data_IF_522346388052
#
_entry.id   IF_522346388052
#
_cell.length_a   1.000
_cell.length_b   1.000
_cell.length_c   1.000
_cell.angle_alpha   90.00
_cell.angle_beta   90.00
_cell.angle_gamma   90.00
#
_symmetry.space_group_name_H-M   'P 1'
#
loop_
_entity.id
_entity.type
_entity.pdbx_description
1 polymer ?
#
# COMPACT_ATOMS: atom_id res chain seq x y z
N UNK A 1 16.18 27.93 42.27
CA UNK A 1 14.90 28.76 42.18
C UNK A 1 14.80 29.50 40.93
N UNK A 2 15.58 28.38 39.22
CA UNK A 2 14.64 28.59 39.00
C UNK A 2 13.59 28.97 37.60
N UNK A 3 14.41 29.35 36.58
CA UNK A 3 14.57 30.16 35.58
C UNK A 3 13.98 29.19 34.73
N UNK A 4 12.42 29.01 34.73
CA UNK A 4 11.98 28.00 33.55
C UNK A 4 12.03 29.29 32.61
N UNK A 5 12.14 28.73 30.80
CA UNK A 5 12.14 29.67 30.03
C UNK A 5 10.91 29.39 29.71
N UNK A 6 9.71 30.71 30.20
CA UNK A 6 9.01 30.93 30.13
C UNK A 6 8.60 31.13 28.28
N UNK A 7 7.96 29.92 28.20
CA UNK A 7 7.37 29.80 26.60
C UNK A 7 7.02 30.82 25.75
N UNK A 8 7.25 32.01 24.87
CA UNK A 8 6.61 32.83 23.68
C UNK A 8 5.54 32.27 23.77
N UNK A 9 4.78 33.21 24.16
CA UNK A 9 3.17 33.12 23.70
C UNK A 9 3.04 33.24 21.99
N UNK A 10 2.31 32.01 21.70
CA UNK A 10 2.06 32.45 19.84
C UNK A 10 2.36 31.52 19.04
N UNK A 11 3.06 30.49 19.55
CA UNK A 11 3.90 29.27 18.85
C UNK A 11 2.71 27.59 18.91
N UNK A 12 1.71 27.84 18.30
CA UNK A 12 0.93 26.29 18.33
C UNK A 12 1.88 25.31 18.73
N UNK A 13 0.96 24.99 19.65
CA UNK A 13 1.59 23.39 20.24
C UNK A 13 1.70 22.32 18.66
N UNK A 14 0.81 22.47 18.25
CA UNK A 14 1.23 21.63 16.80
C UNK A 14 2.62 21.77 16.22
N UNK A 15 2.86 23.02 16.34
CA UNK A 15 4.32 23.29 15.68
C UNK A 15 5.87 21.99 16.32
N UNK A 16 5.40 21.81 17.54
CA UNK A 16 6.39 21.03 18.40
C UNK A 16 6.28 19.67 17.48
N UNK A 17 4.94 19.13 16.90
CA UNK A 17 4.55 18.11 17.13
C UNK A 17 5.10 17.66 15.56
N UNK A 18 5.35 18.44 14.87
CA UNK A 18 6.24 18.47 13.49
C UNK A 18 7.45 17.53 13.29
N UNK A 19 7.72 16.85 12.44
CA UNK A 19 9.38 16.21 12.49
C UNK A 19 9.69 17.28 11.03
N UNK A 20 10.99 17.00 11.12
CA UNK A 20 11.88 17.55 10.17
C UNK A 20 12.88 16.88 9.92
N UNK A 21 12.81 16.08 8.15
CA UNK A 21 13.40 15.54 8.00
C UNK A 21 14.07 16.20 6.65
N UNK A 22 15.38 15.73 6.49
CA UNK A 22 16.32 16.24 5.44
C UNK A 22 16.98 15.54 4.65
N UNK A 23 17.09 15.58 3.16
CA UNK A 23 17.80 14.83 2.36
C UNK A 23 18.12 15.38 1.40
N UNK A 24 19.50 15.48 1.09
CA UNK A 24 20.63 16.31 0.16
C UNK A 24 19.68 18.06 0.77
N UNK A 25 19.32 18.99 -0.19
CA UNK A 25 19.11 20.06 -0.70
C UNK A 25 17.50 20.45 0.43
N UNK A 26 16.80 18.98 0.03
CA UNK A 26 15.60 19.05 -0.28
C UNK A 26 15.07 18.73 1.53
N UNK A 27 13.95 19.43 2.17
CA UNK A 27 13.35 19.05 3.55
C UNK A 27 12.13 18.62 3.49
N UNK A 28 11.53 18.50 4.27
CA UNK A 28 10.15 17.42 4.71
C UNK A 28 9.74 17.62 6.56
N UNK A 29 8.34 18.31 6.08
CA UNK A 29 7.77 18.47 7.30
C UNK A 29 7.10 17.24 7.38
N UNK A 30 6.58 16.78 8.81
CA UNK A 30 5.43 15.86 8.78
C UNK A 30 4.42 16.02 10.37
N UNK A 31 3.36 15.37 10.40
CA UNK A 31 2.47 15.46 12.02
C UNK A 31 2.57 14.26 11.81
N UNK A 32 3.06 13.26 13.31
CA UNK A 32 2.70 11.70 13.09
C UNK A 32 1.68 11.29 13.38
N UNK A 33 0.85 12.10 14.12
CA UNK A 33 -0.63 11.84 14.48
C UNK A 33 -1.30 11.80 13.74
N UNK A 34 -1.12 12.78 12.64
CA UNK A 34 -2.05 12.78 11.55
C UNK A 34 -1.80 12.12 9.95
N UNK A 35 -0.47 11.73 10.01
CA UNK A 35 -0.11 11.02 8.70
C UNK A 35 -0.04 12.13 7.70
N UNK A 36 0.24 13.36 7.75
CA UNK A 36 0.42 14.41 6.99
C UNK A 36 1.80 14.91 6.59
N UNK A 37 2.23 14.77 5.48
CA UNK A 37 3.67 15.26 5.37
C UNK A 37 3.26 16.26 4.22
N UNK A 38 4.61 17.19 3.84
CA UNK A 38 4.88 18.10 3.51
C UNK A 38 6.47 18.21 2.74
N UNK A 39 6.74 18.39 1.61
CA UNK A 39 8.12 18.69 1.19
C UNK A 39 7.96 20.10 1.21
N UNK A 40 9.18 20.71 2.13
CA UNK A 40 9.12 22.21 2.09
C UNK A 40 10.74 22.31 1.57
N UNK A 41 11.13 23.81 1.08
CA UNK A 41 12.23 24.00 0.90
C UNK A 41 13.21 24.60 2.39
N UNK A 42 14.87 24.44 2.15
CA UNK A 42 15.38 25.04 3.40
C UNK A 42 14.77 26.19 4.26
N UNK A 43 14.55 27.05 3.74
CA UNK A 43 13.94 28.07 4.85
C UNK A 43 13.25 27.59 5.40
N UNK A 44 12.02 27.11 4.88
CA UNK A 44 11.04 26.26 5.79
C UNK A 44 11.15 25.20 6.63
N UNK A 45 12.37 24.48 6.62
CA UNK A 45 12.55 23.60 7.75
C UNK A 45 13.45 24.32 8.70
N UNK A 46 14.07 25.72 8.34
CA UNK A 46 14.93 26.11 8.85
C UNK A 46 14.21 26.82 10.34
N UNK A 47 13.14 27.43 9.62
CA UNK A 47 12.16 28.28 10.26
C UNK A 47 10.86 27.56 11.04
N UNK A 48 10.72 26.12 11.22
CA UNK A 48 10.37 24.90 12.04
C UNK A 48 11.24 24.68 12.99
N UNK A 49 12.63 24.32 12.95
CA UNK A 49 13.52 23.89 13.82
C UNK A 49 13.47 25.02 14.85
N UNK A 50 13.84 26.17 14.35
CA UNK A 50 13.39 27.97 15.10
C UNK A 50 12.65 27.65 15.98
N UNK A 51 11.33 27.74 15.54
CA UNK A 51 10.15 27.45 16.29
C UNK A 51 10.24 26.40 17.42
N UNK A 52 10.49 25.19 17.03
CA UNK A 52 11.04 23.68 18.03
C UNK A 52 11.66 24.66 19.08
N UNK A 53 13.19 25.40 18.91
CA UNK A 53 14.07 25.51 19.75
C UNK A 53 13.59 26.41 20.57
N UNK A 54 12.14 27.36 20.73
CA UNK A 54 11.51 27.79 21.46
C UNK A 54 11.57 29.30 21.24
N UNK A 55 12.22 29.94 19.55
CA UNK A 55 12.12 30.89 18.98
C UNK A 55 10.93 31.97 18.84
N UNK A 56 10.67 33.04 18.75
CA UNK A 56 9.53 33.72 19.01
C UNK A 56 9.44 33.73 17.30
N UNK A 57 8.29 33.88 16.46
CA UNK A 57 7.87 33.59 15.10
C UNK A 57 8.73 35.01 14.16
N UNK A 58 8.79 36.23 14.86
CA UNK A 58 9.59 36.65 14.12
C UNK A 58 11.59 36.60 14.01
N UNK A 59 11.76 35.88 15.06
CA UNK A 59 13.00 35.35 15.20
C UNK A 59 13.75 33.97 14.23
N UNK A 60 11.81 33.32 14.73
CA UNK A 60 12.22 32.41 13.43
C UNK A 60 12.45 32.90 11.89
N UNK A 61 11.44 33.80 11.60
CA UNK A 61 11.27 34.49 10.18
C UNK A 61 12.23 35.23 9.65
N UNK A 62 13.88 35.58 10.43
CA UNK A 62 14.45 36.29 10.61
C UNK A 62 15.86 35.02 10.08
N UNK A 63 15.78 34.11 10.84
CA UNK A 63 16.81 33.09 10.47
C UNK A 63 15.95 32.00 9.00
N UNK A 64 14.92 32.09 8.76
CA UNK A 64 14.56 31.93 7.53
C UNK A 64 15.15 32.26 6.43
N UNK A 65 14.53 33.53 6.46
CA UNK A 65 15.13 34.99 5.56
C UNK A 65 16.84 34.64 5.71
N UNK A 66 17.88 34.60 6.29
CA UNK A 66 18.92 34.39 6.36
C UNK A 66 19.65 33.26 5.36
N UNK A 67 18.65 31.78 5.59
CA UNK A 67 18.87 31.02 5.10
C UNK A 67 18.57 30.86 3.51
N UNK A 68 17.29 31.45 3.19
CA UNK A 68 17.05 31.73 1.70
C UNK A 68 17.88 32.83 1.21
N UNK A 69 18.48 33.50 1.34
CA UNK A 69 19.08 34.85 1.07
C UNK A 69 18.06 35.87 0.94
N UNK A 70 16.98 35.55 1.19
CA UNK A 70 15.97 37.03 0.20
C UNK A 70 14.80 36.92 2.09
N UNK A 71 14.57 37.65 1.89
CA UNK A 71 12.97 37.97 2.65
C UNK A 71 11.81 37.32 2.92
N UNK A 72 11.95 36.60 3.59
CA UNK A 72 10.54 35.40 3.52
C UNK A 72 9.41 35.68 4.33
N UNK A 73 8.27 35.16 4.34
CA UNK A 73 7.12 35.59 4.91
C UNK A 73 6.90 34.12 5.98
N UNK A 74 7.10 34.27 7.63
CA UNK A 74 6.84 33.22 8.03
C UNK A 74 5.33 32.91 8.25
N UNK A 75 4.23 34.26 8.34
CA UNK A 75 2.63 33.58 8.50
C UNK A 75 2.25 32.98 7.66
N UNK A 76 2.61 33.64 6.88
CA UNK A 76 2.12 33.12 5.01
C UNK A 76 2.67 31.44 5.49
N UNK A 77 3.50 31.12 5.65
CA UNK A 77 4.05 29.68 5.84
C UNK A 77 3.46 29.13 6.64
N UNK A 78 2.75 29.59 7.73
CA UNK A 78 2.05 28.85 8.85
C UNK A 78 1.06 28.70 8.39
N UNK A 79 0.24 29.51 7.97
CA UNK A 79 -1.53 29.39 7.07
C UNK A 79 -1.22 28.41 6.19
N UNK A 80 -0.14 28.42 4.72
CA UNK A 80 0.30 27.21 4.68
C UNK A 80 0.68 25.99 4.94
N UNK A 81 1.15 25.80 5.89
CA UNK A 81 0.95 24.23 7.07
C UNK A 81 -0.15 23.89 7.33
N UNK A 82 -0.97 25.02 7.79
CA UNK A 82 -2.34 24.82 8.76
C UNK A 82 -3.44 24.56 7.28
N UNK A 83 -3.32 24.90 5.98
CA UNK A 83 -4.29 24.10 5.25
C UNK A 83 -3.53 22.88 4.34
N UNK A 84 -2.75 22.76 4.45
CA UNK A 84 -1.98 21.66 4.12
C UNK A 84 -2.84 20.62 5.47
N UNK A 85 -3.09 21.14 6.86
CA UNK A 85 -3.38 20.25 7.92
C UNK A 85 -2.12 19.61 8.41
N UNK A 86 -1.41 20.11 8.25
CA UNK A 86 -0.11 20.11 9.74
C UNK A 86 -0.36 20.85 10.73
N UNK A 87 -1.15 22.20 10.96
CA UNK A 87 -1.34 22.51 12.25
C UNK A 87 -3.12 22.94 12.48
N UNK A 88 -2.77 22.79 13.66
CA UNK A 88 -4.78 22.79 14.04
C UNK A 88 -4.94 24.34 13.67
N UNK A 89 -6.21 24.65 13.05
CA UNK A 89 -6.44 25.96 12.86
C UNK A 89 -6.08 27.14 14.25
N UNK A 90 -6.16 27.75 13.80
CA UNK A 90 -5.86 28.93 15.32
C UNK A 90 -6.15 30.41 14.92
N UNK A 91 -7.82 30.11 14.48
CA UNK A 91 -8.51 30.89 14.30
C UNK A 91 -9.78 30.70 15.05
N UNK A 92 -10.20 31.13 15.98
CA UNK A 92 -11.10 32.29 16.77
C UNK A 92 -11.39 32.08 18.08
N UNK A 93 -11.10 32.99 19.12
CA UNK A 93 -11.50 32.73 20.42
C UNK A 93 -12.93 33.33 20.61
N UNK A 94 -13.88 32.24 21.30
CA UNK A 94 -15.19 32.71 21.52
C UNK A 94 -16.40 31.81 21.93
N UNK A 95 -16.34 31.03 22.91
CA UNK A 95 -17.12 30.61 24.18
C UNK A 95 -18.35 29.72 23.03
N UNK A 96 -18.11 28.28 23.16
CA UNK A 96 -18.86 27.48 22.85
C UNK A 96 -18.16 26.22 23.93
N UNK A 97 -18.79 25.29 24.37
CA UNK A 97 -18.60 24.70 25.76
C UNK A 97 -17.80 23.39 25.20
N UNK A 98 -16.80 23.23 25.93
CA UNK A 98 -16.09 21.89 25.18
C UNK A 98 -16.78 20.77 26.46
N UNK A 99 -17.46 20.25 25.47
CA UNK A 99 -17.79 18.85 25.11
C UNK A 99 -16.91 18.02 24.87
N UNK A 100 -16.19 17.44 26.03
CA UNK A 100 -14.61 16.43 25.30
C UNK A 100 -14.73 15.46 24.29
N UNK A 101 -14.84 16.17 23.23
CA UNK A 101 -14.32 14.91 22.29
C UNK A 101 -13.39 14.76 22.27
N UNK A 102 -12.18 13.80 23.09
CA UNK A 102 -11.38 13.30 23.28
C UNK A 102 -11.73 12.26 21.95
N UNK A 103 -11.24 12.48 21.02
CA UNK A 103 -11.49 11.41 19.63
C UNK A 103 -9.79 10.81 19.58
N UNK A 104 -10.30 10.14 20.48
CA UNK A 104 -9.18 8.69 20.57
C UNK A 104 -8.70 8.59 18.89
N UNK A 105 -8.10 8.56 18.26
CA UNK A 105 -7.56 7.48 17.02
C UNK A 105 -7.98 6.28 17.26
N UNK A 106 -9.47 6.37 15.92
CA UNK A 106 -9.90 5.08 15.82
C UNK A 106 -9.11 3.87 15.29
N UNK A 107 -8.66 3.30 15.95
CA UNK A 107 -8.14 1.23 15.69
C UNK A 107 -6.86 1.79 15.58
N UNK A 108 -6.19 1.73 16.49
CA UNK A 108 -4.76 1.77 17.23
C UNK A 108 -4.97 0.10 18.13
N UNK A 109 -4.63 -0.75 17.39
CA UNK A 109 -5.44 -2.14 18.37
C UNK A 109 -3.54 -2.46 19.09
N UNK A 110 -3.72 -1.90 20.37
CA UNK A 110 -2.89 -1.50 21.41
C UNK A 110 -1.45 -3.09 21.32
N UNK A 111 -2.03 -4.30 21.07
CA UNK A 111 -1.00 -5.38 20.98
C UNK A 111 0.07 -5.35 19.95
N UNK A 112 -0.11 -4.69 18.68
CA UNK A 112 0.75 -4.68 18.11
C UNK A 112 2.02 -3.73 18.16
N UNK A 113 2.06 -2.64 19.66
CA UNK A 113 3.52 -2.59 20.12
C UNK A 113 4.46 -3.33 21.22
N UNK A 114 4.28 -4.94 20.79
CA UNK A 114 4.61 -5.81 21.15
C UNK A 114 6.25 -6.00 20.79
N UNK A 115 6.60 -6.03 19.79
CA UNK A 115 7.84 -7.02 18.87
C UNK A 115 8.49 -5.57 19.02
N UNK A 116 9.86 -5.68 19.59
CA UNK A 116 11.01 -4.43 20.01
C UNK A 116 11.58 -4.53 18.56
N UNK A 117 11.91 -2.97 18.14
CA UNK A 117 13.02 -3.09 17.24
C UNK A 117 14.28 -3.64 16.90
N UNK A 118 14.71 -4.27 17.55
CA UNK A 118 15.75 -5.24 17.83
C UNK A 118 15.54 -6.55 17.14
N UNK A 119 14.42 -6.81 17.00
CA UNK A 119 13.92 -8.40 17.30
C UNK A 119 13.48 -8.20 15.60
N UNK A 120 12.58 -7.10 15.53
CA UNK A 120 12.52 -6.85 14.10
C UNK A 120 13.41 -7.02 13.02
N UNK A 121 14.73 -5.94 13.74
CA UNK A 121 16.16 -6.21 13.19
C UNK A 121 16.69 -7.12 12.19
N UNK A 122 16.86 -8.17 13.00
CA UNK A 122 17.11 -9.89 12.71
C UNK A 122 16.82 -10.26 11.20
N UNK A 123 15.10 -9.99 10.99
CA UNK A 123 14.63 -10.42 9.72
C UNK A 123 15.19 -9.04 8.14
N UNK A 124 15.62 -7.99 8.80
CA UNK A 124 16.07 -7.10 7.99
C UNK A 124 17.37 -6.81 7.65
N UNK A 125 18.31 -7.40 8.20
CA UNK A 125 19.54 -7.44 8.07
C UNK A 125 20.59 -7.81 6.90
N UNK A 126 21.24 -7.37 6.36
CA UNK A 126 21.80 -8.37 5.19
C UNK A 126 21.63 -9.36 4.90
N UNK A 127 22.13 -10.17 5.64
CA UNK A 127 21.99 -11.65 5.76
C UNK A 127 20.77 -12.30 5.32
N UNK A 128 19.43 -11.77 6.08
CA UNK A 128 18.18 -11.72 5.52
C UNK A 128 17.68 -11.27 3.79
N UNK A 129 18.27 -10.27 3.52
CA UNK A 129 18.05 -10.06 2.21
C UNK A 129 18.47 -10.96 1.12
N UNK A 130 19.88 -11.27 1.64
CA UNK A 130 20.71 -12.11 0.52
C UNK A 130 19.99 -13.64 0.73
N UNK A 131 19.34 -14.04 2.18
CA UNK A 131 18.55 -15.18 2.01
C UNK A 131 17.13 -14.89 0.97
N UNK A 132 16.47 -13.76 0.92
CA UNK A 132 15.35 -13.02 0.04
C UNK A 132 15.58 -13.12 -1.18
N UNK A 133 16.86 -12.68 -1.85
CA UNK A 133 17.28 -12.59 -2.87
C UNK A 133 17.30 -14.18 -3.39
N UNK A 134 18.02 -14.90 -2.94
CA UNK A 134 18.41 -16.01 -2.93
C UNK A 134 16.96 -16.79 -3.37
N UNK A 135 16.24 -17.20 -2.00
CA UNK A 135 14.67 -17.18 -2.43
C UNK A 135 14.16 -16.75 -3.49
N UNK A 136 14.57 -15.20 -4.09
CA UNK A 136 13.80 -15.21 -5.07
C UNK A 136 14.44 -15.53 -6.75
N UNK A 137 15.59 -15.73 -6.48
CA UNK A 137 16.46 -16.71 -7.38
C UNK A 137 15.98 -18.12 -7.44
N UNK A 138 16.11 -18.57 -6.76
CA UNK A 138 15.86 -20.42 -6.55
C UNK A 138 14.31 -20.07 -7.09
N UNK A 139 13.37 -19.50 -7.21
CA UNK A 139 12.09 -19.69 -7.27
C UNK A 139 12.07 -19.44 -8.90
N UNK A 140 12.65 -18.55 -9.11
CA UNK A 140 12.52 -18.16 -10.67
C UNK A 140 13.72 -19.72 -11.30
N UNK A 141 14.33 -19.99 -11.05
CA UNK A 141 15.21 -20.82 -11.42
C UNK A 141 14.52 -22.58 -11.78
N UNK A 142 13.74 -22.34 -10.27
CA UNK A 142 12.90 -23.96 -10.08
C UNK A 142 11.69 -23.46 -11.15
N UNK A 143 10.79 -22.73 -11.48
CA UNK A 143 9.74 -22.67 -12.59
C UNK A 143 10.39 -22.48 -14.43
N UNK A 144 11.66 -22.16 -14.42
CA UNK A 144 12.40 -22.11 -15.65
C UNK A 144 12.75 -23.55 -15.98
N UNK A 145 13.65 -24.41 -14.58
CA UNK A 145 14.10 -25.73 -15.02
C UNK A 145 12.97 -27.04 -15.23
N UNK A 146 11.55 -26.65 -14.16
CA UNK A 146 11.17 -27.37 -13.98
C UNK A 146 9.19 -27.19 -14.01
N UNK A 147 9.70 -27.50 -15.15
CA UNK A 147 7.78 -26.91 -15.83
C UNK A 147 6.74 -28.04 -14.96
N UNK A 148 6.83 -28.97 -14.26
CA UNK A 148 5.75 -29.45 -13.41
C UNK A 148 5.46 -28.53 -12.32
N UNK A 149 6.30 -27.73 -11.86
CA UNK A 149 6.00 -26.52 -11.03
C UNK A 149 5.50 -25.17 -11.00
N UNK A 150 4.66 -25.04 -12.41
CA UNK A 150 4.43 -24.17 -13.30
C UNK A 150 2.90 -23.84 -12.65
N UNK A 151 2.47 -22.64 -12.44
CA UNK A 151 1.42 -22.87 -11.37
C UNK A 151 0.42 -22.74 -13.02
N UNK A 152 -1.04 -23.49 -13.17
CA UNK A 152 -1.69 -23.50 -13.88
C UNK A 152 -3.34 -23.26 -13.57
N UNK A 153 -4.30 -22.98 -13.92
CA UNK A 153 -5.84 -22.13 -13.94
C UNK A 153 -6.27 -23.27 -13.25
N UNK A 154 -6.22 -24.48 -13.37
CA UNK A 154 -6.66 -25.91 -12.94
C UNK A 154 -6.22 -26.16 -11.51
N UNK A 155 -5.26 -25.94 -10.99
CA UNK A 155 -4.86 -26.02 -9.88
C UNK A 155 -5.29 -25.33 -8.97
N UNK A 156 -6.49 -24.39 -9.22
CA UNK A 156 -7.84 -24.01 -8.40
C UNK A 156 -8.21 -25.22 -7.94
N UNK A 157 -8.84 -26.37 -8.47
CA UNK A 157 -9.36 -27.44 -8.50
C UNK A 157 -9.12 -28.25 -7.71
N UNK A 158 -8.56 -27.99 -6.30
CA UNK A 158 -7.04 -28.90 -5.78
C UNK A 158 -8.38 -29.50 -4.70
N UNK A 159 -9.64 -29.52 -4.63
CA UNK A 159 -10.14 -30.95 -3.56
C UNK A 159 -11.22 -31.24 -4.87
N UNK A 160 -11.91 -32.50 -4.34
CA UNK A 160 -12.79 -33.03 -5.54
C UNK A 160 -14.34 -31.85 -5.05
N UNK A 161 -14.48 -31.21 -4.20
CA UNK A 161 -15.67 -30.42 -4.43
C UNK A 161 -15.27 -28.96 -4.94
N UNK A 162 -15.76 -28.48 -6.04
CA UNK A 162 -15.72 -27.55 -6.74
C UNK A 162 -15.73 -26.35 -6.16
N UNK A 163 -17.20 -26.25 -5.70
CA UNK A 163 -17.17 -25.52 -4.26
C UNK A 163 -16.41 -24.95 -2.67
N UNK A 164 -15.88 -26.13 -2.08
CA UNK A 164 -15.26 -26.53 -1.59
C UNK A 164 -13.60 -25.48 -2.10
N UNK A 165 -13.11 -26.32 -2.98
CA UNK A 165 -12.04 -25.91 -3.25
C UNK A 165 -11.30 -23.87 -3.33
N UNK A 166 -12.42 -23.71 -3.75
CA UNK A 166 -13.02 -21.97 -3.88
C UNK A 166 -13.20 -21.32 -2.74
N UNK A 167 -13.95 -21.87 -1.49
CA UNK A 167 -13.88 -21.49 -0.53
C UNK A 167 -12.86 -21.38 0.65
N UNK A 168 -12.07 -22.65 0.44
CA UNK A 168 -11.35 -22.63 1.16
C UNK A 168 -10.07 -21.94 0.48
N UNK A 169 -9.63 -21.89 -1.30
CA UNK A 169 -8.79 -20.95 -1.67
C UNK A 169 -8.73 -19.39 -0.72
N UNK A 170 -9.88 -18.81 -0.46
CA UNK A 170 -10.37 -17.18 -0.22
C UNK A 170 -9.51 -17.08 0.93
N UNK A 171 -9.94 -18.13 2.35
CA UNK A 171 -8.82 -17.75 3.53
C UNK A 171 -7.57 -17.93 3.20
N UNK A 172 -7.31 -19.21 2.27
CA UNK A 172 -5.62 -19.15 2.47
C UNK A 172 -4.87 -17.72 1.62
N UNK A 173 -5.47 -17.17 0.69
CA UNK A 173 -5.11 -16.03 -0.09
C UNK A 173 -5.36 -14.93 1.66
N UNK A 174 -6.62 -14.63 2.10
CA UNK A 174 -6.63 -13.61 3.11
C UNK A 174 -5.25 -13.89 3.93
N UNK A 175 -4.85 -15.13 4.37
CA UNK A 175 -4.30 -15.60 5.11
C UNK A 175 -2.59 -15.00 4.91
N UNK A 176 -2.42 -15.62 3.95
CA UNK A 176 -1.22 -15.37 3.08
C UNK A 176 -0.95 -13.45 2.89
N UNK A 177 -2.07 -12.91 2.44
CA UNK A 177 -2.08 -11.40 2.36
C UNK A 177 -1.62 -10.75 3.75
N UNK A 178 -2.22 -11.22 4.89
CA UNK A 178 -2.43 -10.92 5.78
C UNK A 178 -0.53 -10.88 6.50
N UNK A 179 0.21 -12.09 6.15
CA UNK A 179 1.25 -12.33 6.71
C UNK A 179 2.31 -11.09 5.73
N UNK A 180 1.64 -11.11 4.65
CA UNK A 180 2.77 -10.30 3.42
C UNK A 180 2.48 -8.68 4.31
N UNK A 181 1.17 -8.15 4.69
CA UNK A 181 1.53 -6.99 5.41
C UNK A 181 2.27 -6.82 6.93
N UNK A 182 1.51 -8.19 7.39
CA UNK A 182 2.70 -8.41 8.89
C UNK A 182 4.28 -8.12 8.16
N UNK A 183 4.91 -8.53 7.65
CA UNK A 183 6.00 -8.46 7.00
C UNK A 183 6.24 -6.73 6.75
N UNK A 184 5.40 -6.07 6.10
CA UNK A 184 5.81 -5.10 5.95
C UNK A 184 5.41 -3.90 7.29
N UNK A 185 4.56 -4.23 8.04
CA UNK A 185 4.78 -3.83 9.44
C UNK A 185 5.90 -4.21 10.69
N UNK A 186 6.35 -5.10 9.69
CA UNK A 186 7.52 -5.82 11.23
C UNK A 186 9.00 -4.72 10.07
N UNK A 187 8.76 -4.79 8.97
CA UNK A 187 10.17 -3.37 8.14
C UNK A 187 9.78 -2.52 8.64
N UNK A 188 8.66 -1.85 8.82
CA UNK A 188 8.64 -0.38 9.56
C UNK A 188 8.83 -0.33 10.75
N UNK A 189 8.94 -1.42 11.91
CA UNK A 189 9.13 -1.62 13.11
C UNK A 189 10.56 -1.66 12.80
N UNK A 190 11.18 -2.41 12.16
CA UNK A 190 12.63 -2.33 12.20
C UNK A 190 13.58 -1.24 11.85
N UNK A 191 12.95 -0.44 11.02
CA UNK A 191 13.48 0.92 10.49
C UNK A 191 13.20 2.01 11.77
N UNK A 192 12.19 1.72 12.70
CA UNK A 192 12.11 2.56 13.99
C UNK A 192 10.90 3.36 13.96
N UNK A 193 9.43 3.25 13.09
CA UNK A 193 8.61 3.92 12.54
C UNK A 193 7.14 2.91 13.71
N UNK A 194 6.68 4.00 13.95
CA UNK A 194 5.49 3.50 14.30
C UNK A 194 4.55 3.06 12.89
N UNK A 195 4.60 2.06 12.41
CA UNK A 195 3.68 1.35 11.11
C UNK A 195 2.56 0.63 12.13
N UNK A 196 1.44 1.34 11.67
CA UNK A 196 0.29 1.05 12.48
C UNK A 196 -0.54 -0.04 10.63
N UNK A 197 -0.99 -1.29 11.34
CA UNK A 197 -1.61 -2.30 10.39
C UNK A 197 -3.18 -1.93 10.49
N UNK A 198 -3.78 -1.51 9.50
CA UNK A 198 -4.87 -0.80 9.44
C UNK A 198 -6.38 -1.92 8.49
N UNK A 199 -7.04 -1.82 9.35
CA UNK A 199 -8.24 -3.11 8.09
C UNK A 199 -8.73 -2.08 7.16
N UNK A 200 -8.30 -1.88 5.85
CA UNK A 200 -9.59 -1.08 5.21
C UNK A 200 -10.32 -1.48 4.25
N UNK A 201 -11.25 -0.62 3.97
CA UNK A 201 -11.95 -1.42 2.93
C UNK A 201 -11.59 -0.79 1.19
N UNK A 202 -11.52 -1.10 0.06
CA UNK A 202 -11.48 -1.21 -0.81
C UNK A 202 -12.59 -1.84 -1.71
N UNK A 203 -13.66 -0.81 -2.07
CA UNK A 203 -15.07 -1.17 -2.34
C UNK A 203 -15.89 -2.43 -1.03
N UNK A 204 -15.90 -3.80 -2.04
CA UNK A 204 -16.74 -3.92 -1.14
C UNK A 204 -15.33 -5.29 -0.16
N UNK A 205 -14.22 -5.42 -0.86
CA UNK A 205 -13.27 -5.93 -0.18
C UNK A 205 -12.34 -5.58 0.82
N UNK A 206 -12.74 -6.37 2.36
CA UNK A 206 -11.75 -6.38 3.35
C UNK A 206 -9.99 -5.99 2.46
N UNK A 207 -9.28 -5.33 3.24
CA UNK A 207 -8.02 -5.18 2.60
C UNK A 207 -7.23 -5.01 3.92
N UNK A 208 -6.48 -5.61 4.25
CA UNK A 208 -5.08 -5.60 4.95
C UNK A 208 -4.11 -4.44 4.38
N UNK A 209 -4.06 -3.13 5.49
CA UNK A 209 -2.93 -2.35 4.42
C UNK A 209 -2.15 -1.26 5.79
N UNK A 210 -0.94 -1.80 5.47
CA UNK A 210 0.52 -1.09 6.64
C UNK A 210 0.55 0.69 6.46
N UNK A 211 -0.37 1.53 7.27
CA UNK A 211 0.43 2.61 6.35
C UNK A 211 1.75 3.13 6.72
N UNK A 212 2.23 3.14 6.08
CA UNK A 212 3.81 3.51 5.67
C UNK A 212 4.43 5.05 5.30
N UNK A 213 3.24 5.88 5.24
CA UNK A 213 2.93 6.88 5.37
C UNK A 213 4.45 7.79 5.60
N UNK A 214 4.72 7.45 6.85
CA UNK A 214 5.84 8.01 7.83
C UNK A 214 6.88 7.40 7.37
N UNK A 215 7.31 6.83 6.23
CA UNK A 215 8.48 6.43 5.31
C UNK A 215 9.33 7.56 4.88
N UNK A 216 8.05 8.39 4.03
CA UNK A 216 9.07 9.97 4.32
C UNK A 216 10.09 10.51 4.79
N UNK A 217 9.75 10.36 6.25
CA UNK A 217 11.00 10.81 7.28
C UNK A 217 12.09 10.17 7.64
N UNK A 218 12.35 8.97 6.84
CA UNK A 218 13.60 8.78 6.53
C UNK A 218 14.07 8.54 5.43
N UNK A 219 15.46 8.43 5.53
CA UNK A 219 16.60 8.55 4.19
C UNK A 219 16.30 7.26 3.41
N UNK A 220 16.14 7.93 1.74
CA UNK A 220 15.84 6.61 1.00
C UNK A 220 16.50 5.15 0.82
N UNK A 221 17.57 5.46 0.93
CA UNK A 221 18.01 3.68 1.59
C UNK A 221 17.72 2.48 2.25
N UNK A 222 16.70 3.87 3.51
CA UNK A 222 15.87 3.06 4.61
C UNK A 222 14.59 2.30 4.34
N UNK A 223 14.24 3.19 3.10
CA UNK A 223 12.87 2.98 2.68
C UNK A 223 12.27 1.80 2.02
N UNK A 224 13.26 1.05 1.15
CA UNK A 224 13.41 0.04 0.26
C UNK A 224 13.38 -1.21 1.52
N UNK A 225 13.99 -1.29 2.87
CA UNK A 225 13.55 -2.56 3.17
C UNK A 225 12.12 -2.89 3.56
N UNK A 226 11.22 -1.47 4.37
CA UNK A 226 9.74 -1.92 4.39
C UNK A 226 9.27 -1.85 2.98
N UNK A 227 9.56 -0.80 2.09
CA UNK A 227 8.67 -1.84 0.34
C UNK A 227 8.69 -2.77 0.06
N UNK A 228 9.95 -3.56 -0.14
CA UNK A 228 9.93 -4.95 -0.77
C UNK A 228 9.52 -5.91 0.40
N UNK A 229 9.86 -5.79 1.42
CA UNK A 229 9.47 -6.27 2.87
C UNK A 229 8.00 -7.73 2.52
N UNK A 230 6.81 -7.43 2.20
CA UNK A 230 5.51 -7.77 1.78
C UNK A 230 6.44 -9.16 0.81
N UNK A 231 6.36 -8.70 -0.72
CA UNK A 231 7.68 -9.03 -1.56
C UNK A 231 8.37 -10.27 -0.73
N UNK A 232 9.40 -10.20 0.25
CA UNK A 232 10.24 -10.72 0.57
C UNK A 232 9.51 -11.77 1.02
N UNK A 233 8.93 -11.24 1.95
CA UNK A 233 7.94 -12.86 2.32
C UNK A 233 6.81 -13.47 1.50
N UNK A 234 6.53 -12.85 0.56
CA UNK A 234 5.64 -13.86 -0.47
C UNK A 234 6.87 -14.78 -1.46
N UNK A 235 8.12 -14.47 -1.50
CA UNK A 235 9.06 -15.05 -2.37
C UNK A 235 9.73 -16.00 -1.65
N UNK A 236 9.40 -15.85 -0.42
CA UNK A 236 10.32 -16.52 0.59
C UNK A 236 9.47 -17.81 0.96
N UNK A 237 8.02 -17.82 1.08
CA UNK A 237 7.12 -18.44 0.72
C UNK A 237 7.11 -19.62 -0.38
N UNK A 238 6.87 -18.94 -1.55
CA UNK A 238 7.02 -19.53 -2.92
C UNK A 238 8.43 -20.14 -2.68
N UNK A 239 9.21 -20.14 -2.84
CA UNK A 239 10.81 -20.94 -2.79
C UNK A 239 10.57 -21.86 -1.54
N UNK A 240 10.11 -21.84 -0.52
CA UNK A 240 10.13 -23.04 0.31
C UNK A 240 8.59 -24.12 -0.15
N UNK A 241 7.84 -23.91 -0.58
CA UNK A 241 6.86 -24.36 -0.85
C UNK A 241 6.86 -25.42 -2.60
N UNK A 242 8.09 -24.28 -3.41
CA UNK A 242 8.34 -25.06 -4.55
C UNK A 242 9.94 -26.43 -3.94
N UNK A 243 10.67 -26.13 -3.63
CA UNK A 243 11.35 -26.81 -2.91
C UNK A 243 10.73 -28.04 -2.25
N UNK A 244 9.91 -28.26 -1.67
CA UNK A 244 8.67 -29.07 -1.10
C UNK A 244 8.41 -29.81 -1.95
N UNK A 245 7.73 -29.30 -2.96
CA UNK A 245 6.80 -30.09 -4.45
C UNK A 245 8.26 -30.48 -5.11
N UNK A 246 9.86 -29.89 -5.59
CA UNK A 246 10.72 -30.17 -5.97
C UNK A 246 11.00 -31.52 -5.64
N UNK A 247 11.33 -31.36 -4.40
CA UNK A 247 11.33 -32.46 -3.74
C UNK A 247 10.97 -34.06 -3.23
N UNK A 248 9.31 -33.82 -3.81
CA UNK A 248 8.83 -34.62 -4.19
C UNK A 248 8.29 -35.25 -5.30
N UNK A 249 8.83 -34.57 -6.35
CA UNK A 249 8.69 -35.00 -8.02
C UNK A 249 9.75 -35.61 -8.30
N UNK A 250 10.77 -35.30 -7.58
CA UNK A 250 12.32 -35.80 -7.56
C UNK A 250 12.64 -37.55 -6.67
N UNK A 251 11.42 -37.46 -5.50
CA UNK A 251 11.22 -38.50 -5.02
C UNK A 251 12.62 -39.05 -3.87
N UNK A 252 12.43 -37.42 -3.60
CA UNK A 252 13.45 -37.23 -2.40
C UNK A 252 12.83 -37.49 -1.34
N UNK A 253 11.35 -36.94 -1.30
CA UNK A 253 10.00 -37.46 -0.01
C UNK A 253 9.10 -37.59 -0.94
N UNK A 254 7.95 -38.07 -0.10
CA UNK A 254 7.15 -38.44 -0.51
C UNK A 254 6.01 -37.67 0.26
N UNK A 255 5.33 -36.99 -0.42
CA UNK A 255 3.81 -36.56 0.20
C UNK A 255 2.74 -36.85 0.29
N UNK A 256 1.30 -36.55 1.01
CA UNK A 256 0.43 -36.86 1.00
C UNK A 256 -0.24 -36.03 -0.21
N UNK A 257 -1.23 -36.84 -1.55
CA UNK A 257 -1.38 -36.20 -2.24
C UNK A 257 -2.43 -34.74 -2.13
N UNK A 258 -3.03 -34.98 -1.18
CA UNK A 258 -4.10 -33.78 -0.59
C UNK A 258 -3.12 -32.53 -0.32
N UNK A 259 -1.84 -33.02 0.40
CA UNK A 259 -0.96 -31.76 0.42
C UNK A 259 0.07 -31.19 -0.60
N UNK A 260 0.29 -32.18 -1.76
CA UNK A 260 0.64 -32.03 -3.15
C UNK A 260 -0.33 -30.74 -3.65
N UNK A 261 -1.58 -31.13 -3.69
CA UNK A 261 -3.08 -29.95 -4.48
C UNK A 261 -3.00 -28.68 -3.28
N UNK A 262 -2.65 -29.03 -1.98
CA UNK A 262 -2.62 -27.68 -1.42
C UNK A 262 -1.67 -26.80 -1.72
N UNK A 263 -0.29 -27.44 -1.78
CA UNK A 263 0.81 -26.76 -2.14
C UNK A 263 1.26 -25.90 -3.56
N UNK A 264 0.34 -26.72 -4.98
CA UNK A 264 0.08 -26.38 -5.85
C UNK A 264 -1.01 -24.86 -5.98
N UNK A 265 -1.99 -25.22 -5.06
CA UNK A 265 -2.77 -24.23 -5.13
C UNK A 265 -2.29 -22.71 -4.43
N UNK A 266 -1.23 -22.75 -3.25
CA UNK A 266 -0.43 -21.99 -2.44
C UNK A 266 0.58 -21.21 -3.60
N UNK A 267 1.06 -21.88 -4.56
CA UNK A 267 1.86 -21.44 -5.38
C UNK A 267 1.45 -20.83 -6.67
N UNK A 268 0.26 -20.82 -7.28
CA UNK A 268 -0.78 -20.44 -7.96
C UNK A 268 -1.14 -18.58 -7.30
N UNK A 269 -1.16 -18.65 -5.80
CA UNK A 269 -1.50 -17.72 -5.16
C UNK A 269 -0.73 -17.20 -5.52
N UNK A 270 1.09 -17.44 -4.50
CA UNK A 270 2.08 -16.32 -4.63
C UNK A 270 2.65 -15.60 -5.61
N UNK A 271 2.65 -17.12 -6.83
CA UNK A 271 2.42 -16.13 -7.90
C UNK A 271 2.03 -15.19 -8.68
N UNK A 272 0.71 -15.10 -8.65
CA UNK A 272 0.21 -14.51 -8.71
C UNK A 272 -0.26 -12.57 -7.60
N UNK A 273 0.04 -13.35 -6.35
CA UNK A 273 0.95 -12.01 -5.80
C UNK A 273 2.11 -11.28 -5.92
N UNK A 274 2.94 -11.76 -6.04
CA UNK A 274 4.18 -11.48 -6.67
C UNK A 274 3.65 -10.61 -8.18
N UNK A 275 3.51 -11.26 -9.26
CA UNK A 275 3.34 -11.09 -10.54
C UNK A 275 2.52 -9.62 -10.39
N UNK A 276 1.41 -9.43 -9.35
CA UNK A 276 0.74 -8.08 -9.26
C UNK A 276 1.14 -7.05 -8.78
N UNK A 277 2.37 -7.33 -8.05
CA UNK A 277 3.01 -6.26 -7.50
C UNK A 277 3.85 -5.04 -8.31
N UNK A 278 4.26 -6.29 -9.14
CA UNK A 278 4.89 -5.71 -10.15
C UNK A 278 4.44 -4.96 -11.42
N UNK A 279 2.87 -5.79 -12.12
CA UNK A 279 2.09 -5.46 -12.88
C UNK A 279 1.07 -3.90 -12.68
N UNK A 280 0.76 -4.18 -11.48
CA UNK A 280 -0.04 -3.02 -10.40
C UNK A 280 0.40 -2.55 -10.14
N UNK A 281 1.50 -1.49 -10.96
CA UNK A 281 2.37 -0.32 -10.69
C UNK A 281 1.18 0.69 -11.02
N UNK A 282 0.25 0.73 -12.17
CA UNK A 282 -0.89 1.66 -12.20
C UNK A 282 -1.30 2.32 -11.20
N UNK A 283 -1.44 0.84 -10.26
CA UNK A 283 -2.83 0.70 -9.16
C UNK A 283 -1.72 1.34 -7.85
N UNK A 284 -0.61 1.78 -7.42
CA UNK A 284 0.46 2.16 -6.26
C UNK A 284 0.86 1.14 -5.60
N UNK A 285 1.04 -0.22 -6.33
CA UNK A 285 1.48 -1.60 -5.47
C UNK A 285 2.89 -1.23 -4.73
N UNK A 286 3.34 -2.05 -4.07
CA UNK A 286 5.08 -2.19 -4.02
C UNK A 286 5.75 -1.88 -4.55
N UNK A 287 5.65 -3.05 -5.58
CA UNK A 287 6.16 -2.46 -6.66
C UNK A 287 6.54 -0.83 -7.62
N UNK A 288 5.60 -0.24 -7.48
CA UNK A 288 5.41 0.85 -7.73
C UNK A 288 6.01 2.09 -6.27
N UNK A 289 5.69 1.81 -4.90
CA UNK A 289 6.48 2.48 -4.27
C UNK A 289 8.05 2.20 -4.60
N UNK A 290 8.63 1.07 -4.44
CA UNK A 290 10.16 0.68 -4.98
C UNK A 290 10.67 1.95 -6.34
N UNK A 291 9.90 1.42 -7.39
CA UNK A 291 10.05 2.38 -8.77
C UNK A 291 10.24 3.73 -8.01
N UNK A 292 9.07 4.40 -7.48
CA UNK A 292 9.14 6.04 -7.57
C UNK A 292 10.37 6.37 -6.30
N UNK A 293 10.61 5.53 -5.38
CA UNK A 293 11.72 5.40 -4.51
C UNK A 293 12.96 5.43 -5.10
N UNK A 294 13.26 4.60 -6.09
CA UNK A 294 14.26 4.78 -6.83
C UNK A 294 14.73 5.89 -8.30
N UNK A 295 13.50 5.96 -8.71
CA UNK A 295 13.33 7.51 -9.29
C UNK A 295 13.45 8.39 -9.33
N UNK A 296 13.38 8.57 -7.51
CA UNK A 296 13.14 10.07 -6.90
C UNK A 296 12.43 10.76 -7.40
N UNK A 297 11.06 10.17 -7.39
CA UNK A 297 9.70 10.85 -7.64
C UNK A 297 8.82 10.97 -6.64
N UNK A 298 8.05 12.22 -6.24
CA UNK A 298 7.29 12.39 -4.88
C UNK A 298 5.44 12.41 -5.29
N UNK A 299 5.26 12.74 -6.62
CA UNK A 299 4.02 12.13 -7.28
C UNK A 299 4.27 11.43 -8.92
N UNK A 300 5.02 10.46 -8.88
CA UNK A 300 4.87 9.36 -10.06
C UNK A 300 4.14 9.79 -10.43
N UNK A 301 2.72 8.91 -9.64
CA UNK A 301 1.29 8.45 -9.75
C UNK A 301 0.71 9.77 -11.20
N UNK A 302 0.64 10.75 -10.38
CA UNK A 302 -0.39 11.94 -10.86
C UNK A 302 0.16 12.71 -11.93
N UNK A 303 1.45 12.74 -11.95
CA UNK A 303 3.01 12.89 -13.04
C UNK A 303 2.56 12.20 -14.18
N UNK A 304 2.24 10.75 -14.31
CA UNK A 304 2.06 10.01 -15.30
C UNK A 304 0.97 9.85 -15.59
N UNK A 305 -0.39 10.20 -14.86
CA UNK A 305 -1.65 10.04 -15.31
C UNK A 305 -2.17 11.40 -16.19
N UNK A 306 -1.55 12.50 -15.80
CA UNK A 306 -1.60 13.82 -16.17
C UNK A 306 -0.60 13.60 -17.65
N UNK A 307 0.15 13.22 -17.93
CA UNK A 307 0.89 13.15 -18.74
C UNK A 307 0.32 12.12 -19.97
N UNK A 308 0.22 10.99 -19.57
CA UNK A 308 -0.71 9.99 -20.18
C UNK A 308 -1.71 10.60 -21.16
N UNK A 309 -2.62 11.23 -19.97
CA UNK A 309 -3.91 11.97 -19.88
C UNK A 309 -3.88 12.77 -21.47
N UNK A 310 -2.81 13.88 -21.29
CA UNK A 310 -2.47 14.77 -22.18
C UNK A 310 -2.00 13.93 -23.13
N UNK A 311 -1.55 13.13 -23.75
CA UNK A 311 -0.89 12.01 -24.70
C UNK A 311 -1.82 11.91 -25.90
N UNK A 312 -3.35 11.03 -24.88
CA UNK A 312 -4.33 10.69 -25.49
C UNK A 312 -5.50 11.33 -25.76
N UNK A 313 -5.74 12.76 -24.62
CA UNK A 313 -6.92 13.82 -24.57
C UNK A 313 -6.42 14.70 -24.01
N UNK A 314 -7.24 15.73 -23.93
CA UNK A 314 -7.36 17.11 -23.81
C UNK A 314 -6.91 17.57 -22.40
N UNK A 315 -6.58 17.66 -21.51
CA UNK A 315 -6.20 18.29 -20.15
C UNK A 315 -7.54 19.84 -20.57
N UNK A 316 -7.97 19.50 -19.44
CA UNK A 316 -8.28 20.79 -18.32
C UNK A 316 -7.37 21.94 -18.18
N UNK A 317 -7.73 23.09 -17.96
CA UNK A 317 -6.98 24.14 -17.74
C UNK A 317 -5.99 23.98 -16.15
N UNK A 318 -7.57 23.92 -14.79
CA UNK A 318 -6.86 22.83 -13.38
C UNK A 318 -6.06 22.30 -13.84
N UNK A 319 -6.15 20.82 -14.87
CA UNK A 319 -5.12 19.85 -14.82
C UNK A 319 -3.61 20.24 -15.45
N UNK A 320 -3.89 20.96 -16.52
CA UNK A 320 -2.51 21.83 -17.12
C UNK A 320 -1.60 22.54 -15.92
N UNK A 321 -2.37 23.54 -15.16
CA UNK A 321 -1.68 24.48 -14.23
C UNK A 321 -1.34 23.47 -13.09
N UNK A 322 -1.71 22.10 -12.65
CA UNK A 322 -1.60 21.31 -12.09
C UNK A 322 -0.14 20.72 -12.71
N UNK A 323 0.11 19.88 -13.71
CA UNK A 323 0.97 19.30 -14.76
C UNK A 323 1.86 20.60 -14.18
N UNK A 324 2.25 21.71 -14.51
CA UNK A 324 3.00 22.38 -14.69
C UNK A 324 3.79 22.96 -12.96
N UNK A 325 3.42 22.89 -12.34
CA UNK A 325 3.23 22.84 -11.08
C UNK A 325 4.03 21.74 -10.38
N UNK A 326 4.26 20.53 -11.24
CA UNK A 326 4.55 19.08 -10.87
C UNK A 326 6.10 19.29 -11.01
N UNK A 327 7.10 18.69 -10.05
CA UNK A 327 8.64 18.96 -10.27
C UNK A 327 8.95 18.31 -11.78
N UNK A 328 10.16 19.24 -11.87
CA UNK A 328 10.56 18.67 -13.07
C UNK A 328 11.00 17.08 -13.47
N UNK A 329 11.83 16.95 -12.53
CA UNK A 329 11.72 15.20 -12.55
C UNK A 329 10.82 14.14 -12.68
N UNK A 330 9.65 14.43 -11.67
CA UNK A 330 8.80 13.83 -12.16
C UNK A 330 7.90 13.73 -13.07
N UNK A 331 7.77 15.10 -13.84
CA UNK A 331 7.42 15.18 -15.40
C UNK A 331 8.11 14.40 -16.52
N UNK A 332 9.67 14.64 -16.24
CA UNK A 332 10.63 13.85 -17.35
C UNK A 332 10.64 12.28 -16.74
N UNK A 333 10.34 11.70 -15.91
CA UNK A 333 9.98 10.34 -16.22
C UNK A 333 8.78 9.97 -16.32
N UNK A 334 7.80 10.85 -16.01
CA UNK A 334 6.75 10.64 -16.53
C UNK A 334 6.11 9.85 -18.20
N UNK A 335 6.83 10.80 -18.75
CA UNK A 335 6.90 10.95 -20.33
C UNK A 335 7.17 9.32 -20.85
N UNK A 336 8.07 8.37 -19.89
CA UNK A 336 8.30 6.90 -20.46
C UNK A 336 7.89 5.80 -19.42
N UNK A 337 7.12 6.34 -18.16
CA UNK A 337 6.71 5.73 -16.91
C UNK A 337 5.06 5.54 -17.50
N UNK A 338 5.11 5.55 -18.22
CA UNK A 338 3.33 5.56 -19.52
C UNK A 338 3.60 4.03 -20.03
N UNK A 339 4.77 3.93 -20.19
CA UNK A 339 5.20 2.59 -20.87
C UNK A 339 4.98 0.87 -20.09
N UNK A 340 5.58 1.98 -18.86
CA UNK A 340 5.58 0.54 -17.96
C UNK A 340 4.54 0.45 -17.44
N UNK A 341 3.27 1.48 -17.13
CA UNK A 341 1.72 1.21 -16.85
C UNK A 341 1.22 0.44 -17.91
N UNK A 342 1.49 0.50 -19.01
CA UNK A 342 1.10 -0.11 -20.00
C UNK A 342 1.30 -1.50 -20.40
N UNK A 343 2.65 -1.47 -20.22
CA UNK A 343 3.63 -3.09 -19.91
C UNK A 343 2.56 -4.00 -18.84
N UNK A 344 2.32 -3.37 -17.55
CA UNK A 344 1.53 -3.63 -16.29
C UNK A 344 0.37 -4.24 -16.71
N UNK A 345 -0.56 -3.25 -17.25
CA UNK A 345 -1.85 -3.38 -18.03
C UNK A 345 -1.93 -4.36 -18.50
N UNK A 346 -0.64 -5.05 -19.90
CA UNK A 346 -0.71 -6.12 -20.74
C UNK A 346 -0.84 -6.95 -20.16
N UNK A 347 0.28 -7.15 -18.80
CA UNK A 347 0.61 -8.26 -18.17
C UNK A 347 -1.12 -8.99 -17.53
N UNK A 348 -1.62 -7.93 -16.51
CA UNK A 348 -2.83 -8.35 -15.94
C UNK A 348 -3.82 -8.46 -17.23
N UNK A 349 -4.13 -8.12 -18.17
CA UNK A 349 -4.86 -8.43 -19.07
C UNK A 349 -4.38 -10.09 -19.86
N UNK A 350 -3.07 -10.48 -19.69
CA UNK A 350 -2.88 -11.47 -19.99
C UNK A 350 -3.04 -12.33 -18.82
N UNK A 351 -2.77 -12.56 -17.66
CA UNK A 351 -3.50 -13.16 -16.42
C UNK A 351 -4.29 -13.29 -16.73
N UNK A 352 -5.66 -12.29 -16.70
CA UNK A 352 -6.85 -12.72 -16.92
C UNK A 352 -7.14 -13.78 -17.92
N UNK A 353 -7.10 -13.30 -19.05
CA UNK A 353 -7.15 -14.29 -20.36
C UNK A 353 -7.03 -15.43 -19.92
N UNK A 354 -5.47 -16.35 -19.55
CA UNK A 354 -4.95 -17.51 -19.35
C UNK A 354 -5.70 -17.83 -18.32
N UNK A 355 -6.09 -17.49 -16.91
CA UNK A 355 -6.69 -17.75 -15.81
C UNK A 355 -7.72 -17.64 -15.66
N UNK A 356 -7.90 -16.11 -15.05
CA UNK A 356 -9.38 -15.75 -14.64
C UNK A 356 -10.77 -16.38 -15.64
N UNK A 357 -10.51 -15.86 -16.79
CA UNK A 357 -11.70 -16.55 -18.05
C UNK A 357 -11.97 -18.15 -18.36
N UNK A 358 -10.68 -18.85 -17.82
CA UNK A 358 -11.00 -20.26 -17.95
C UNK A 358 -11.77 -20.61 -17.20
N UNK A 359 -11.12 -20.41 -15.81
CA UNK A 359 -11.54 -20.25 -14.66
C UNK A 359 -13.06 -20.12 -14.40
N UNK A 360 -13.64 -19.01 -15.23
CA UNK A 360 -14.98 -18.48 -14.96
C UNK A 360 -15.92 -19.32 -16.19
N UNK A 361 -15.21 -19.78 -16.88
CA UNK A 361 -15.76 -20.76 -18.05
C UNK A 361 -16.61 -22.20 -17.49
N UNK A 362 -15.36 -22.90 -17.00
CA UNK A 362 -15.29 -23.87 -15.91
C UNK A 362 -16.41 -23.87 -15.02
N UNK A 363 -16.30 -22.82 -13.94
CA UNK A 363 -16.94 -22.66 -13.19
C UNK A 363 -18.32 -22.47 -13.68
N UNK A 364 -18.94 -21.74 -14.67
CA UNK A 364 -19.84 -21.22 -15.14
C UNK A 364 -20.81 -23.11 -15.72
N UNK A 365 -20.05 -23.66 -16.70
CA UNK A 365 -20.06 -24.63 -17.15
C UNK A 365 -20.50 -25.39 -16.13
N UNK A 366 -19.96 -25.50 -15.01
CA UNK A 366 -20.05 -26.61 -13.66
C UNK A 366 -21.66 -26.45 -13.22
N UNK A 367 -21.88 -24.91 -12.95
CA UNK A 367 -23.23 -24.55 -12.44
C UNK A 367 -24.24 -24.80 -13.19
N UNK A 368 -24.05 -24.31 -14.45
CA UNK A 368 -24.97 -24.62 -15.58
C UNK A 368 -25.66 -25.74 -15.65
N UNK A 369 -24.63 -26.68 -16.04
CA UNK A 369 -24.88 -28.92 -15.98
C UNK A 369 -25.84 -28.87 -14.75
N UNK A 370 -25.42 -28.75 -13.70
CA UNK A 370 -25.91 -29.01 -11.65
C UNK A 370 -27.23 -28.42 -12.57
N UNK A 371 -27.40 -26.87 -12.36
CA UNK A 371 -28.68 -26.06 -12.58
C UNK A 371 -29.90 -26.97 -13.84
N UNK A 372 -29.23 -27.14 -15.05
CA UNK A 372 -30.10 -27.70 -15.98
C UNK A 372 -30.83 -29.12 -15.54
N UNK A 373 -29.50 -29.75 -15.02
CA UNK A 373 -30.20 -31.43 -14.13
C UNK A 373 -31.77 -31.45 -13.41
N UNK A 374 -31.67 -30.48 -13.22
CA UNK A 374 -32.90 -29.74 -12.20
C UNK A 374 -33.11 -30.74 -11.11
N UNK A 375 -32.47 -31.09 -10.09
CA UNK A 375 -32.60 -32.54 -9.10
C UNK A 375 -32.22 -32.01 -7.93
N UNK A 376 -33.70 -31.59 -6.94
CA UNK A 376 -33.76 -30.79 -5.96
C UNK A 376 -33.13 -31.52 -4.95
N UNK A 377 -33.10 -33.08 -4.96
CA UNK A 377 -32.31 -34.10 -3.94
C UNK A 377 -30.59 -34.36 -4.14
N UNK A 378 -30.04 -33.33 -5.28
CA UNK A 378 -28.51 -32.97 -5.52
C UNK A 378 -28.30 -32.26 -4.54
N UNK A 379 -26.99 -32.40 -3.67
CA UNK A 379 -26.18 -31.26 -3.39
C UNK A 379 -25.84 -30.10 -4.11
N UNK A 380 -25.25 -31.26 -5.06
CA UNK A 380 -24.21 -30.37 -5.98
C UNK A 380 -25.64 -29.24 -7.44
N UNK A 381 -26.63 -29.69 -7.20
CA UNK A 381 -27.76 -28.38 -7.29
C UNK A 381 -27.74 -27.15 -5.96
N UNK A 382 -27.97 -27.94 -5.03
CA UNK A 382 -27.56 -26.65 -4.10
C UNK A 382 -26.14 -25.85 -4.00
N UNK A 383 -25.48 -26.50 -4.00
CA UNK A 383 -23.95 -25.73 -3.99
C UNK A 383 -23.92 -24.99 -5.56
N UNK A 384 -24.05 -25.42 -6.60
CA UNK A 384 -24.47 -24.31 -7.58
C UNK A 384 -25.45 -23.14 -7.67
N UNK A 385 -26.45 -23.38 -7.12
CA UNK A 385 -27.20 -22.29 -6.75
C UNK A 385 -26.41 -21.52 -5.50
N UNK A 386 -26.01 -21.91 -4.63
CA UNK A 386 -25.20 -20.84 -3.47
C UNK A 386 -23.74 -20.60 -4.36
N UNK A 387 -23.17 -20.99 -5.61
CA UNK A 387 -21.90 -20.02 -6.12
C UNK A 387 -22.77 -19.11 -7.00
N UNK A 388 -23.91 -19.34 -7.68
CA UNK A 388 -24.60 -18.46 -8.72
C UNK A 388 -25.23 -17.52 -7.59
N UNK A 389 -25.38 -17.40 -6.53
CA UNK A 389 -25.89 -16.23 -5.69
C UNK A 389 -24.59 -15.55 -5.36
N UNK A 390 -23.85 -16.16 -4.96
CA UNK A 390 -22.38 -15.45 -4.52
C UNK A 390 -22.14 -15.19 -5.75
N UNK A 391 -21.88 -15.13 -6.92
CA UNK A 391 -21.28 -14.50 -8.28
C UNK A 391 -22.52 -13.77 -8.59
N UNK A 392 -23.68 -13.64 -8.78
CA UNK A 392 -24.56 -12.55 -8.47
C UNK A 392 -24.40 -11.16 -7.69
N UNK A 393 -24.16 -11.74 -6.79
CA UNK A 393 -24.14 -10.73 -5.86
C UNK A 393 -22.68 -10.15 -6.10
N UNK A 394 -21.18 -10.85 -6.26
CA UNK A 394 -20.23 -10.24 -6.07
C UNK A 394 -19.94 -9.19 -7.65
N UNK A 395 -20.63 -9.61 -8.74
CA UNK A 395 -20.80 -8.64 -9.75
C UNK A 395 -21.90 -7.31 -9.60
N UNK A 396 -23.30 -7.28 -8.75
CA UNK A 396 -24.21 -6.33 -8.15
C UNK A 396 -23.26 -5.53 -7.09
N UNK A 397 -23.03 -6.38 -6.03
CA UNK A 397 -22.68 -5.28 -4.75
C UNK A 397 -21.95 -3.92 -5.03
N UNK A 398 -20.69 -4.49 -5.81
CA UNK A 398 -19.47 -3.58 -5.89
C UNK A 398 -20.68 -2.17 -7.24
N UNK A 399 -21.44 -2.43 -7.97
CA UNK A 399 -21.84 -1.34 -8.61
C UNK A 399 -22.93 -0.81 -7.61
N UNK A 400 -23.81 -1.65 -6.90
CA UNK A 400 -25.01 -0.85 -5.80
C UNK A 400 -24.08 0.20 -4.64
N UNK A 401 -22.97 -0.42 -4.28
CA UNK A 401 -21.98 0.51 -3.55
C UNK A 401 -21.39 1.91 -4.16
N UNK A 402 -21.01 1.62 -4.90
CA UNK A 402 -20.84 2.95 -5.90
C UNK A 402 -22.02 3.66 -5.94
N UNK A 403 -22.99 3.14 -6.61
CA UNK A 403 -24.29 4.28 -6.49
C UNK A 403 -24.67 4.51 -5.29
N UNK A 404 -24.54 4.03 -4.16
CA UNK A 404 -24.36 4.25 -2.53
C UNK A 404 -23.85 5.38 -2.36
N UNK A 405 -22.61 5.26 -2.27
CA UNK A 405 -21.18 6.30 -2.04
C UNK A 405 -21.90 7.12 -3.05
N UNK A 406 -22.49 7.16 -4.40
CA UNK A 406 -22.37 8.47 -4.79
C UNK A 406 -23.52 9.51 -4.72
N UNK A 407 -24.50 8.57 -4.04
CA UNK A 407 -25.58 9.32 -3.68
C UNK A 407 -25.42 10.28 -2.46
N UNK A 408 -24.77 9.41 -1.26
CA UNK A 408 -24.33 9.98 0.02
C UNK A 408 -23.42 11.03 -0.54
N UNK A 409 -22.44 11.20 -1.53
CA UNK A 409 -21.61 11.98 -1.43
C UNK A 409 -22.38 13.42 -1.95
N UNK A 410 -23.78 13.13 -2.78
CA UNK A 410 -24.52 14.28 -3.69
C UNK A 410 -25.01 14.45 -2.83
N UNK A 411 -25.49 14.17 -1.70
CA UNK A 411 -26.31 14.20 -0.43
C UNK A 411 -25.54 15.35 0.62
N UNK A 412 -23.87 15.17 0.47
CA UNK A 412 -23.17 15.55 1.68
C UNK A 412 -22.83 14.97 2.78
N UNK A 413 -23.47 13.53 2.68
CA UNK A 413 -23.21 12.69 4.17
C UNK A 413 -22.04 11.77 3.92
N UNK A 414 -21.01 12.14 2.78
CA UNK A 414 -19.79 11.61 3.06
C UNK A 414 -18.97 12.49 2.13
N UNK A 415 -17.87 12.99 3.01
CA UNK A 415 -16.84 14.12 2.84
C UNK A 415 -15.95 13.01 1.64
#
# INVERSE_FOLDING_TARGET
MDGSPVLAVGVPAAVRLLMVAQEGDEFTLGRHDLGVYVAVPEPGAVFVRALQAGSSIAAATDRASMAAGTAVDGADFLDGLAAAGLLDDVRDDGASETSGSTGAPRGTIRWIEGVSPRVARVFFGWPAWLLYAGAAAASVAMLATEPALRPSYDHIWWLTDPLLAVLLYVPIGFALAALHEIWHWLAGRAVGIPAAFRVSRRGIYLVFETDLSQLLTIGRRARYGPFLAGMAFDVTVLALVLALRYAHIVGVMTMPAALDRLLRVVILYLIFSVVWQWAGVFLRSDGYAVLANALKCHNLYRATVLTTKWRLWRLTDDERVELDAIGPRDRAVARWFGLVYLAGIVVMWWMVVTFAVPFAIAMGAWVLANLSAFSPASVAFWESLVVLIYLVFGLIAPVVIALRERRLRRMGALL
#
